data_IF_374191826538
#
_entry.id   IF_374191826538
#
_cell.length_a   1.000
_cell.length_b   1.000
_cell.length_c   1.000
_cell.angle_alpha   90.00
_cell.angle_beta   90.00
_cell.angle_gamma   90.00
#
_symmetry.space_group_name_H-M   'P 1'
#
loop_
_entity.id
_entity.type
_entity.pdbx_description
1 polymer ?
#
# COMPACT_ATOMS: atom_id res chain seq x y z
N UNK A 1 -12.99 1.49 -0.75
CA UNK A 1 -11.41 1.08 -1.00
C UNK A 1 -10.92 -0.05 -1.22
N UNK A 2 -9.53 0.35 -2.13
CA UNK A 2 -8.53 -1.02 -2.57
C UNK A 2 -7.72 -0.96 -1.71
N UNK A 3 -7.30 -0.74 -0.44
CA UNK A 3 -6.29 -1.04 0.20
C UNK A 3 -5.62 -2.30 0.45
N UNK A 4 -5.82 -3.72 -0.04
CA UNK A 4 -5.07 -4.68 -0.51
C UNK A 4 -4.34 -4.42 -1.41
N UNK A 5 -4.47 -3.54 -2.36
CA UNK A 5 -3.71 -3.50 -3.55
C UNK A 5 -2.84 -2.16 -2.83
N UNK A 6 -2.93 -1.24 -2.21
CA UNK A 6 -2.36 -0.26 -1.71
C UNK A 6 -1.37 -0.74 -0.75
N UNK A 7 -1.41 -2.22 0.37
CA UNK A 7 -0.69 -2.64 1.24
C UNK A 7 0.44 -3.28 0.31
N UNK A 8 -0.08 -4.06 -1.35
CA UNK A 8 1.10 -4.86 -2.02
C UNK A 8 1.69 -4.05 -2.97
N UNK A 9 0.91 -2.67 -3.23
CA UNK A 9 2.36 -1.52 -3.50
C UNK A 9 3.61 -0.76 -2.79
N UNK A 10 3.27 -0.88 -2.00
CA UNK A 10 4.16 0.19 -0.76
C UNK A 10 4.68 -0.63 -0.16
N UNK A 11 4.65 -2.73 -0.04
CA UNK A 11 5.29 -3.66 0.11
C UNK A 11 6.45 -3.55 -0.79
N UNK A 12 6.07 -3.58 -2.15
CA UNK A 12 6.86 -4.09 -3.29
C UNK A 12 7.63 -2.54 -3.37
N UNK A 13 7.28 -1.52 -3.00
CA UNK A 13 8.21 -0.30 -3.24
C UNK A 13 9.18 -0.49 -2.06
N UNK A 14 8.62 -0.95 -0.77
CA UNK A 14 10.14 -0.97 0.19
C UNK A 14 10.74 -2.13 -0.07
N UNK A 15 10.71 -2.87 -1.38
CA UNK A 15 11.76 -4.15 -1.72
C UNK A 15 11.22 -5.19 -0.66
N UNK A 16 10.20 -5.58 0.18
CA UNK A 16 10.12 -7.01 0.49
C UNK A 16 9.17 -7.69 0.46
N UNK A 17 9.66 -9.01 0.70
CA UNK A 17 8.63 -10.35 0.26
C UNK A 17 7.31 -10.13 1.36
N UNK A 18 6.16 -11.01 1.14
CA UNK A 18 5.49 -11.25 2.34
C UNK A 18 5.88 -11.77 3.17
N UNK A 19 6.93 -12.67 2.71
CA UNK A 19 7.76 -13.60 4.52
C UNK A 19 8.74 -12.61 4.94
N UNK A 20 9.01 -11.86 4.51
CA UNK A 20 9.68 -10.60 5.64
C UNK A 20 8.80 -9.82 5.88
N UNK A 21 7.62 -9.20 5.46
CA UNK A 21 6.65 -8.29 5.97
C UNK A 21 6.52 -8.88 6.93
N UNK A 22 5.70 -10.52 7.01
CA UNK A 22 4.96 -11.03 7.94
C UNK A 22 5.31 -11.12 9.24
N UNK A 23 7.57 -11.70 9.15
CA UNK A 23 8.26 -11.46 10.15
C UNK A 23 8.13 -10.57 10.90
N UNK A 24 8.96 -9.24 10.06
CA UNK A 24 8.66 -7.56 10.80
C UNK A 24 7.25 -7.28 11.49
N UNK A 25 6.16 -8.19 11.05
CA UNK A 25 5.05 -7.88 11.69
C UNK A 25 4.76 -8.64 13.14
N UNK A 26 5.44 -10.15 13.48
CA UNK A 26 5.47 -11.16 14.33
C UNK A 26 4.26 -12.04 13.95
N UNK A 27 3.80 -12.16 12.39
CA UNK A 27 2.46 -12.92 12.40
C UNK A 27 2.94 -13.97 11.01
N UNK A 28 2.09 -14.88 10.98
CA UNK A 28 1.99 -15.99 10.28
C UNK A 28 1.92 -15.27 8.62
N UNK A 29 2.38 -15.84 7.32
CA UNK A 29 2.81 -15.77 6.24
C UNK A 29 0.99 -15.93 5.96
N UNK A 30 0.72 -17.04 6.17
CA UNK A 30 -1.10 -16.94 5.86
C UNK A 30 -1.72 -16.00 6.25
N UNK A 31 -1.99 -15.31 7.28
CA UNK A 31 -2.53 -14.22 7.80
C UNK A 31 -1.96 -13.12 6.86
N UNK A 32 -0.37 -12.63 7.20
CA UNK A 32 -0.31 -11.07 5.67
C UNK A 32 -0.68 -11.38 4.99
N UNK A 33 -1.19 -12.68 3.61
CA UNK A 33 -1.39 -12.72 2.77
C UNK A 33 -2.95 -12.17 2.02
N UNK A 34 -3.58 -12.54 3.67
CA UNK A 34 -5.10 -11.93 3.52
C UNK A 34 -5.50 -10.66 3.09
N UNK A 35 -4.42 -9.82 4.25
CA UNK A 35 -4.30 -8.33 3.71
C UNK A 35 -3.97 -7.93 2.49
N UNK A 36 -3.37 -9.27 1.66
CA UNK A 36 -2.92 -8.39 0.21
C UNK A 36 -4.30 -9.24 -0.85
N UNK A 37 -4.35 -9.83 -0.91
CA UNK A 37 -4.96 -11.19 -1.35
C UNK A 37 -6.98 -10.93 -1.18
N UNK A 38 -7.02 -10.63 -0.01
CA UNK A 38 -8.80 -10.69 0.03
C UNK A 38 -9.02 -9.29 0.03
N UNK A 39 -9.85 -8.53 -1.03
CA UNK A 39 -10.55 -7.32 -1.26
C UNK A 39 -10.89 -7.33 0.12
N UNK A 40 -11.01 -5.72 0.89
CA UNK A 40 -11.47 -5.47 2.42
C UNK A 40 -11.38 -6.16 3.94
N UNK A 41 -10.72 -7.36 3.58
CA UNK A 41 -10.14 -7.77 4.65
C UNK A 41 -9.56 -6.35 6.11
N UNK A 42 -8.08 -6.07 4.84
CA UNK A 42 -8.13 -5.12 6.02
C UNK A 42 -9.37 -3.97 7.17
N UNK A 43 -10.18 -3.80 5.87
CA UNK A 43 -11.26 -3.04 6.73
C UNK A 43 -11.78 -3.71 7.89
N UNK A 44 -11.96 -5.03 8.09
CA UNK A 44 -12.76 -5.75 8.97
C UNK A 44 -11.69 -6.57 9.76
N UNK A 45 -10.25 -6.51 9.76
CA UNK A 45 -9.61 -7.25 10.52
C UNK A 45 -9.21 -6.45 11.61
N UNK A 46 -8.53 -6.44 12.61
CA UNK A 46 -8.05 -5.89 13.95
C UNK A 46 -7.35 -4.62 13.63
N UNK A 47 -7.98 -3.48 14.21
CA UNK A 47 -7.37 -1.92 13.80
C UNK A 47 -5.77 -1.73 14.58
N UNK A 48 -5.57 -2.50 15.79
CA UNK A 48 -4.47 -2.47 15.64
C UNK A 48 -3.42 -3.10 14.64
N UNK A 49 -3.54 -4.25 14.63
CA UNK A 49 -2.88 -5.14 13.60
C UNK A 49 -2.68 -4.17 12.22
N UNK A 50 -3.78 -3.48 11.56
CA UNK A 50 -3.96 -2.49 10.59
C UNK A 50 -3.17 -1.58 10.63
N UNK A 51 -3.14 -1.05 11.64
CA UNK A 51 -2.10 0.35 12.10
C UNK A 51 -0.84 0.08 12.01
N UNK A 52 -0.07 -1.21 12.51
CA UNK A 52 1.14 -1.53 12.65
C UNK A 52 1.53 -2.27 11.06
N UNK A 53 0.76 -2.51 10.40
CA UNK A 53 0.81 -2.84 8.99
C UNK A 53 1.32 -1.28 7.92
N UNK A 54 0.54 -0.46 8.41
CA UNK A 54 0.46 1.02 8.31
C UNK A 54 1.85 1.71 8.34
N UNK A 55 1.92 1.52 9.65
CA UNK A 55 3.40 1.96 10.62
C UNK A 55 4.98 1.35 8.87
N UNK A 56 4.51 0.25 9.02
CA UNK A 56 5.31 -1.01 8.30
C UNK A 56 5.70 -0.22 7.02
N UNK A 57 4.99 0.37 6.50
CA UNK A 57 4.35 0.55 4.89
C UNK A 57 4.91 2.33 5.17
N UNK A 58 4.80 2.73 6.28
CA UNK A 58 5.02 4.22 6.27
C UNK A 58 4.38 5.34 5.26
N UNK A 59 2.58 4.53 5.76
CA UNK A 59 1.62 5.42 5.50
C UNK A 59 1.07 5.09 7.12
N UNK A 60 0.51 6.49 7.00
CA UNK A 60 -0.66 7.07 8.19
C UNK A 60 -1.65 6.61 8.54
N UNK A 61 -2.25 5.65 9.43
CA UNK A 61 -3.63 5.02 9.26
C UNK A 61 -4.81 6.06 9.41
N UNK A 62 -4.64 6.98 10.09
CA UNK A 62 -5.65 7.93 9.16
C UNK A 62 -6.42 8.55 8.41
N UNK A 63 -5.13 8.62 7.76
CA UNK A 63 -4.97 9.01 6.16
C UNK A 63 -5.89 7.48 5.34
N UNK A 64 -5.30 6.40 5.71
CA UNK A 64 -5.64 5.34 4.76
C UNK A 64 -7.51 4.78 5.22
N UNK A 65 -7.62 5.00 6.63
CA UNK A 65 -8.69 4.68 6.94
C UNK A 65 -10.17 5.44 6.54
N UNK A 66 -9.82 6.83 6.28
CA UNK A 66 -10.66 7.71 5.60
C UNK A 66 -10.53 8.42 4.05
N UNK A 67 -9.79 7.07 3.21
CA UNK A 67 -10.10 6.66 1.81
C UNK A 67 -8.93 8.08 1.45
N UNK A 68 -8.07 8.07 2.11
CA UNK A 68 -7.41 9.56 1.20
C UNK A 68 -5.82 8.93 0.05
N UNK A 69 -6.00 7.91 -0.20
CA UNK A 69 -4.83 6.59 -0.54
C UNK A 69 -5.40 6.52 -1.75
N UNK A 70 -4.58 6.14 -3.03
CA UNK A 70 -4.60 6.15 -4.55
C UNK A 70 -3.68 5.49 -4.77
N UNK A 71 -3.57 4.64 -5.57
CA UNK A 71 -2.40 4.07 -6.40
C UNK A 71 -2.16 5.28 -7.99
N UNK A 72 -1.09 5.17 -8.14
CA UNK A 72 -0.72 5.95 -9.30
C UNK A 72 -0.74 5.02 -10.71
N UNK A 73 -0.64 5.18 -11.82
CA UNK A 73 -0.23 3.92 -13.04
C UNK A 73 0.61 2.80 -12.18
N UNK A 74 1.60 3.21 -11.86
CA UNK A 74 3.21 2.37 -11.23
C UNK A 74 2.15 1.48 -10.45
N UNK A 75 1.55 2.33 -9.43
CA UNK A 75 0.95 1.68 -8.48
C UNK A 75 -0.19 0.15 -8.77
N UNK A 76 -1.11 0.55 -9.82
CA UNK A 76 -1.90 -0.37 -10.67
C UNK A 76 -1.54 -1.97 -11.18
N UNK A 77 0.20 -0.93 -12.04
CA UNK A 77 0.88 -2.02 -12.83
C UNK A 77 1.82 -2.73 -11.98
N UNK A 78 2.14 -2.49 -10.97
CA UNK A 78 2.79 -3.52 -9.59
C UNK A 78 1.88 -4.49 -9.21
N UNK A 79 0.54 -3.91 -8.65
CA UNK A 79 -0.52 -4.38 -8.09
C UNK A 79 -1.41 -5.75 -8.67
N UNK A 80 -1.21 -5.33 -9.53
CA UNK A 80 -2.47 -5.96 -10.29
C UNK A 80 -1.24 -7.50 -10.98
N UNK A 81 0.29 -7.65 -10.57
CA UNK A 81 0.50 -9.26 -10.86
C UNK A 81 0.40 -9.98 -9.95
N UNK A 82 -0.03 -11.09 -10.14
CA UNK A 82 0.17 -12.29 -8.68
C UNK A 82 1.71 -12.77 -8.39
N UNK A 83 2.30 -11.66 -8.00
CA UNK A 83 3.70 -12.33 -7.43
C UNK A 83 3.63 -11.90 -5.97
N UNK A 84 3.62 -13.69 -5.12
CA UNK A 84 4.40 -13.35 -3.54
C UNK A 84 5.96 -13.09 -3.46
N UNK A 85 6.90 -13.22 -4.70
CA UNK A 85 7.82 -12.94 -5.24
C UNK A 85 8.35 -11.54 -4.55
N UNK A 86 9.86 -11.35 -3.91
CA UNK A 86 10.22 -9.98 -4.24
C UNK A 86 10.55 -9.07 -5.96
N UNK A 87 9.98 -7.86 -5.80
CA UNK A 87 9.92 -7.24 -7.17
C UNK A 87 11.55 -7.69 -7.76
N UNK A 88 11.53 -8.21 -9.06
CA UNK A 88 12.87 -7.96 -9.64
C UNK A 88 13.33 -6.42 -9.43
N UNK A 89 14.75 -6.56 -9.52
CA UNK A 89 16.15 -5.06 -9.15
C UNK A 89 15.26 -4.28 -10.50
N UNK A 90 15.17 -4.13 -11.42
CA UNK A 90 14.53 -3.41 -12.58
C UNK A 90 13.38 -2.45 -11.85
N UNK A 91 12.36 -3.42 -11.37
CA UNK A 91 10.83 -2.67 -11.11
C UNK A 91 11.42 -2.61 -9.40
N UNK A 92 12.40 -2.81 -8.75
CA UNK A 92 12.81 -1.91 -7.61
C UNK A 92 13.47 -0.27 -7.88
N UNK A 93 14.06 -0.51 -8.90
CA UNK A 93 14.62 1.03 -9.39
C UNK A 93 13.08 1.64 -10.14
N UNK A 94 12.50 1.35 -10.86
CA UNK A 94 11.17 2.36 -10.73
C UNK A 94 10.27 2.74 -9.87
N UNK A 95 10.11 1.23 -8.48
CA UNK A 95 9.61 1.67 -7.70
C UNK A 95 10.15 2.98 -6.40
N UNK A 96 11.53 3.10 -6.62
CA UNK A 96 12.05 4.04 -6.51
C UNK A 96 12.50 5.53 -6.95
N UNK A 97 12.19 5.30 -8.44
CA UNK A 97 11.67 6.75 -9.34
C UNK A 97 10.81 7.33 -8.79
N UNK A 98 9.64 6.40 -8.33
CA UNK A 98 8.07 7.07 -8.15
C UNK A 98 7.60 6.41 -6.98
N UNK A 99 6.89 7.15 -5.87
CA UNK A 99 6.19 6.29 -4.89
C UNK A 99 4.58 5.64 -5.55
N UNK A 100 4.46 4.41 -5.71
CA UNK A 100 3.36 3.73 -6.23
C UNK A 100 1.73 4.69 -5.71
N UNK A 101 2.18 5.22 -4.43
CA UNK A 101 1.13 5.20 -3.62
C UNK A 101 0.86 7.09 -3.31
N UNK A 102 0.05 8.01 -3.98
CA UNK A 102 -0.67 8.76 -3.77
C UNK A 102 -1.61 9.61 -2.57
N UNK A 103 -1.21 10.71 -1.62
CA UNK A 103 -2.53 11.10 -0.72
C UNK A 103 -3.43 12.18 -1.59
N UNK A 104 -4.54 11.51 -0.89
CA UNK A 104 -5.29 13.10 -1.68
C UNK A 104 -5.53 14.24 -0.81
N UNK A 105 -4.60 15.83 -0.66
CA UNK A 105 -4.73 16.33 0.01
C UNK A 105 -6.39 16.89 0.13
N UNK A 106 -6.57 17.00 -0.55
CA UNK A 106 -8.20 17.65 -1.23
C UNK A 106 -8.60 17.67 -2.38
N UNK A 107 -9.45 18.11 -2.56
CA UNK A 107 -10.43 18.75 -3.75
C UNK A 107 -10.32 20.10 -4.05
N UNK A 108 -9.99 20.41 -5.56
CA UNK A 108 -9.79 21.56 -6.00
C UNK A 108 -11.40 22.18 -6.28
N UNK A 109 -11.99 23.43 -5.81
CA UNK A 109 -13.37 23.74 -5.48
C UNK A 109 -14.11 24.46 -6.79
N UNK A 110 -12.92 24.74 -7.62
CA UNK A 110 -13.74 25.02 -9.00
C UNK A 110 -13.59 23.96 -10.16
N UNK A 111 -12.89 23.31 -10.31
CA UNK A 111 -12.75 22.11 -11.44
C UNK A 111 -13.18 20.72 -10.69
N UNK A 112 -13.51 20.24 -9.16
CA UNK A 112 -14.01 19.15 -8.30
C UNK A 112 -12.57 18.07 -8.56
N UNK A 113 -11.12 18.55 -8.63
CA UNK A 113 -10.05 17.73 -8.97
C UNK A 113 -9.86 17.40 -8.10
N UNK A 114 -9.06 15.97 -7.79
CA UNK A 114 -8.67 15.65 -6.49
C UNK A 114 -7.14 16.08 -6.85
N UNK A 115 -6.28 16.95 -5.41
CA UNK A 115 -5.27 17.75 -5.37
C UNK A 115 -3.98 16.21 -4.50
N UNK A 116 -3.34 15.68 -5.75
CA UNK A 116 -2.70 14.65 -4.88
C UNK A 116 -1.42 14.87 -4.51
N UNK A 117 -0.59 14.70 -3.56
CA UNK A 117 0.81 14.35 -2.97
C UNK A 117 1.25 13.06 -2.98
N UNK A 118 2.56 13.16 -3.31
CA UNK A 118 3.33 12.54 -3.97
C UNK A 118 4.56 12.57 -1.77
N UNK A 119 4.48 13.11 -1.33
CA UNK A 119 5.27 13.27 -0.08
C UNK A 119 3.97 12.19 0.60
N UNK A 120 4.55 11.03 1.27
CA UNK A 120 3.76 10.55 2.24
C UNK A 120 4.00 11.02 3.71
N UNK A 121 4.42 11.87 3.94
CA UNK A 121 4.52 12.86 5.74
C UNK A 121 3.64 14.00 5.12
#
# INVERSE_FOLDING_TARGET
MEGHRIIKAMRLYLGMSQREAAEKLGIYLSVYQKYENIPEYVMHASFSRVCRIMELLHLNPNKFFMERYELNDVGYEVAARGTTAPPKKEQIRRLRECCPVSYVRGVDKDTGEKILSSSLR
#
